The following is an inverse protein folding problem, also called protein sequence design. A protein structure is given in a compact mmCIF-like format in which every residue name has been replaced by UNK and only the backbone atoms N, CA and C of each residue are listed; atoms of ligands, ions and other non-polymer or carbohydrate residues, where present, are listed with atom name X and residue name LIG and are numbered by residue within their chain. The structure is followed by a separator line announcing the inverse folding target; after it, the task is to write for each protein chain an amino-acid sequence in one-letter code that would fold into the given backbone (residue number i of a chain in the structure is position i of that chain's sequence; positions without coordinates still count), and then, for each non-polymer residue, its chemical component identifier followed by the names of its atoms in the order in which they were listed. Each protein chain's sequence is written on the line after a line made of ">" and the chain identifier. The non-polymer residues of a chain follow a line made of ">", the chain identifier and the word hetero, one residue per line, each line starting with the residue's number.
data_IF_630122973753
#
_entry.id   IF_630122973753
#
_cell.length_a   1.000
_cell.length_b   1.000
_cell.length_c   1.000
_cell.angle_alpha   90.00
_cell.angle_beta   90.00
_cell.angle_gamma   90.00
#
_symmetry.space_group_name_H-M   'P 1'
#
loop_
_entity.id
_entity.type
_entity.pdbx_description
1 polymer ?
#
# COMPACT_ATOMS: atom_id res chain seq x y z
N UNK A 1 -28.45 -10.08 -25.82
CA UNK A 1 -29.09 -9.09 -24.92
C UNK A 1 -27.90 -8.11 -24.45
N UNK A 2 -27.22 -7.04 -25.01
CA UNK A 2 -26.28 -6.08 -25.14
C UNK A 2 -26.32 -5.51 -23.52
N UNK A 3 -25.63 -5.66 -22.71
CA UNK A 3 -25.24 -5.13 -21.77
C UNK A 3 -24.55 -3.50 -22.05
N UNK A 4 -25.79 -2.30 -22.57
CA UNK A 4 -25.03 -1.04 -22.83
C UNK A 4 -24.13 -0.40 -21.40
N UNK A 5 -22.99 -0.98 -20.95
CA UNK A 5 -21.91 -0.34 -20.58
C UNK A 5 -22.13 1.17 -20.25
N UNK A 6 -22.79 1.73 -19.37
CA UNK A 6 -23.37 3.76 -19.38
C UNK A 6 -21.91 4.18 -19.58
N UNK A 7 -21.45 5.42 -20.09
CA UNK A 7 -20.35 6.43 -19.96
C UNK A 7 -20.13 6.75 -18.80
N UNK A 8 -20.55 6.54 -17.53
CA UNK A 8 -20.46 6.79 -16.47
C UNK A 8 -19.48 5.72 -15.50
N UNK A 9 -19.92 4.69 -16.00
CA UNK A 9 -19.78 3.20 -15.55
C UNK A 9 -17.98 3.15 -16.26
N UNK A 10 -17.83 3.20 -17.36
CA UNK A 10 -16.80 2.92 -18.11
C UNK A 10 -15.84 4.22 -17.67
N UNK A 11 -16.25 5.71 -17.40
CA UNK A 11 -15.02 6.90 -16.88
C UNK A 11 -14.47 6.13 -15.27
N UNK A 12 -15.60 5.49 -14.71
CA UNK A 12 -15.35 4.80 -13.01
C UNK A 12 -14.38 3.72 -13.53
N UNK A 13 -14.20 2.72 -14.30
CA UNK A 13 -13.50 1.69 -14.56
C UNK A 13 -12.06 2.62 -14.96
N UNK A 14 -12.30 3.62 -15.71
CA UNK A 14 -10.46 4.01 -16.57
C UNK A 14 -9.99 4.70 -15.23
N UNK A 15 -10.82 5.42 -14.40
CA UNK A 15 -10.50 6.13 -13.03
C UNK A 15 -9.73 4.97 -11.90
N UNK A 16 -10.07 3.81 -11.62
CA UNK A 16 -9.62 2.81 -11.06
C UNK A 16 -8.39 2.23 -11.80
N UNK A 17 -8.30 1.82 -12.88
CA UNK A 17 -7.17 1.33 -13.80
C UNK A 17 -6.01 2.07 -14.02
N UNK A 18 -6.11 3.68 -14.21
CA UNK A 18 -5.50 5.01 -13.82
C UNK A 18 -4.54 4.89 -12.32
N UNK A 19 -5.71 4.54 -11.39
CA UNK A 19 -4.93 4.69 -9.69
C UNK A 19 -4.18 3.73 -9.21
N UNK A 20 -4.96 2.18 -9.73
CA UNK A 20 -3.98 0.81 -9.87
C UNK A 20 -2.72 1.55 -10.64
N UNK A 21 -2.71 1.56 -11.82
CA UNK A 21 -1.52 2.21 -12.33
C UNK A 21 -0.32 2.57 -11.52
N UNK A 22 -0.51 3.74 -10.85
CA UNK A 22 -0.11 4.54 -10.45
C UNK A 22 0.18 3.93 -9.30
N UNK A 23 -0.31 3.07 -7.81
CA UNK A 23 -0.07 2.55 -7.35
C UNK A 23 1.17 1.80 -7.71
N UNK A 24 1.15 0.90 -8.50
CA UNK A 24 2.24 -0.09 -8.66
C UNK A 24 3.58 0.66 -9.55
N UNK A 25 3.25 1.92 -10.07
CA UNK A 25 4.46 2.57 -10.27
C UNK A 25 5.30 3.29 -9.17
N UNK A 26 4.34 3.71 -7.65
CA UNK A 26 5.13 4.41 -6.93
C UNK A 26 5.71 2.62 -6.12
N UNK A 27 5.07 1.66 -6.04
CA UNK A 27 5.75 0.54 -5.39
C UNK A 27 6.92 0.09 -6.31
N UNK A 28 6.96 0.52 -7.90
CA UNK A 28 8.42 -0.22 -8.35
C UNK A 28 9.29 1.20 -8.30
N UNK A 29 8.95 2.33 -8.35
CA UNK A 29 9.96 3.41 -8.19
C UNK A 29 10.29 3.23 -6.78
N UNK A 30 9.87 3.22 -5.88
CA UNK A 30 10.44 2.63 -4.62
C UNK A 30 11.56 1.00 -4.15
N UNK A 31 11.48 0.35 -5.11
CA UNK A 31 12.24 -0.90 -5.21
C UNK A 31 13.43 -1.07 -5.77
N UNK A 32 14.00 0.08 -5.09
CA UNK A 32 15.57 0.34 -5.55
C UNK A 32 16.28 -0.17 -4.59
N UNK A 33 15.51 0.12 -3.11
CA UNK A 33 16.29 0.64 -2.15
C UNK A 33 16.47 -0.29 -1.06
N UNK A 34 17.21 -0.86 -0.03
CA UNK A 34 17.40 -1.52 1.09
C UNK A 34 15.91 -1.60 1.72
N UNK A 35 14.91 -3.33 2.39
CA UNK A 35 14.21 -3.04 3.00
C UNK A 35 15.51 -3.30 4.55
N UNK A 36 15.67 -2.26 5.39
CA UNK A 36 15.79 -2.74 6.69
C UNK A 36 16.69 -3.46 7.09
N UNK A 37 17.73 -3.37 6.23
CA UNK A 37 18.95 -4.19 6.46
C UNK A 37 18.80 -5.97 5.94
N UNK A 38 17.80 -6.22 5.06
CA UNK A 38 17.44 -6.78 4.73
C UNK A 38 17.99 -7.04 2.91
N UNK A 39 18.45 -7.91 2.20
CA UNK A 39 18.53 -7.92 0.77
C UNK A 39 17.36 -8.29 0.19
N UNK A 40 16.42 -7.73 0.45
CA UNK A 40 15.25 -7.54 -0.63
C UNK A 40 14.63 -5.83 -0.48
N UNK A 41 13.94 -5.61 -1.84
CA UNK A 41 13.70 -4.24 -1.67
C UNK A 41 12.25 -4.02 -0.97
N UNK A 42 11.51 -3.17 -0.50
CA UNK A 42 10.04 -2.63 0.27
C UNK A 42 9.17 -3.25 -1.00
N UNK A 43 9.19 -3.54 -2.51
CA UNK A 43 8.45 -4.13 -3.23
C UNK A 43 8.33 -5.40 -2.91
N UNK A 44 9.62 -6.09 -2.94
CA UNK A 44 9.46 -7.10 -3.28
C UNK A 44 8.84 -7.95 -2.04
N UNK A 45 9.23 -7.49 -0.84
CA UNK A 45 8.54 -7.62 0.59
C UNK A 45 7.25 -7.66 0.81
N UNK A 46 6.47 -6.92 0.02
CA UNK A 46 5.16 -6.55 -0.45
C UNK A 46 4.23 -7.78 -1.19
N UNK A 47 5.16 -8.54 -2.41
CA UNK A 47 4.86 -9.01 -3.42
C UNK A 47 4.65 -10.37 -2.64
N UNK A 48 6.18 -11.04 -1.54
CA UNK A 48 6.06 -12.06 -1.23
C UNK A 48 5.24 -12.21 -0.25
N UNK A 49 4.57 -11.10 0.50
CA UNK A 49 4.03 -10.89 1.80
C UNK A 49 2.09 -11.34 1.46
N UNK A 50 2.01 -10.65 -0.18
CA UNK A 50 0.40 -10.97 -1.22
C UNK A 50 0.86 -12.67 -1.61
N UNK A 51 1.89 -12.40 -2.48
CA UNK A 51 1.65 -14.56 -2.78
C UNK A 51 1.61 -15.30 -1.71
N UNK A 52 2.10 -15.41 -0.75
CA UNK A 52 1.83 -16.21 0.48
C UNK A 52 -0.06 -16.01 0.95
N UNK A 53 -0.54 -15.00 0.79
CA UNK A 53 -1.60 -14.48 1.39
C UNK A 53 -2.45 -15.31 0.40
N UNK A 54 -2.56 -15.11 -0.86
CA UNK A 54 -2.64 -15.86 -1.99
C UNK A 54 -3.28 -17.18 -1.80
N UNK A 55 -2.00 -18.41 -1.25
CA UNK A 55 -1.98 -19.54 -1.11
C UNK A 55 -2.60 -20.05 0.12
N UNK A 56 -2.77 -19.10 0.99
CA UNK A 56 -3.37 -19.72 1.83
C UNK A 56 -4.91 -18.91 2.63
N UNK A 57 -5.47 -17.99 1.97
CA UNK A 57 -6.62 -16.99 1.83
C UNK A 57 -7.71 -17.07 0.61
N UNK A 58 -8.89 -17.16 1.19
CA UNK A 58 -9.58 -17.08 -0.37
C UNK A 58 -10.53 -15.88 -0.14
N UNK A 59 -9.50 -14.71 -0.15
CA UNK A 59 -10.13 -13.17 0.37
C UNK A 59 -9.38 -12.15 -0.35
N UNK A 60 -10.12 -11.52 -1.36
CA UNK A 60 -9.31 -10.67 -2.31
C UNK A 60 -8.73 -9.84 -1.50
N UNK A 61 -9.73 -8.76 -0.41
CA UNK A 61 -9.22 -7.81 0.12
C UNK A 61 -8.16 -7.61 1.29
N UNK A 62 -8.32 -9.18 1.49
CA UNK A 62 -7.10 -9.71 2.32
C UNK A 62 -5.79 -9.50 1.77
N UNK A 63 -5.66 -10.00 0.59
CA UNK A 63 -3.99 -10.02 -0.41
C UNK A 63 -4.18 -8.81 -1.11
N UNK A 64 -5.16 -8.03 -1.34
CA UNK A 64 -5.51 -6.86 -1.32
C UNK A 64 -4.10 -5.80 -0.54
N UNK A 65 -4.64 -5.72 0.88
CA UNK A 65 -4.22 -5.27 1.93
C UNK A 65 -3.17 -6.06 2.45
N UNK A 66 -2.98 -7.22 2.07
CA UNK A 66 -1.25 -7.63 1.96
C UNK A 66 -0.42 -7.23 1.56
N UNK A 67 -0.96 -6.51 0.20
CA UNK A 67 -0.39 -6.18 -0.71
C UNK A 67 0.63 -4.32 -0.65
N UNK A 68 -0.72 -3.84 0.03
CA UNK A 68 -0.54 -2.48 0.04
C UNK A 68 -0.35 -2.75 1.84
N UNK A 69 -0.21 -2.81 2.53
CA UNK A 69 0.24 -3.47 3.84
C UNK A 69 1.35 -1.76 4.29
N UNK A 70 2.77 -1.63 3.38
CA UNK A 70 3.20 -0.65 3.61
C UNK A 70 3.26 0.49 2.40
N UNK A 71 1.91 0.91 1.91
CA UNK A 71 2.09 1.86 1.16
C UNK A 71 2.09 3.16 1.39
N UNK A 72 2.32 3.52 2.82
CA UNK A 72 2.18 4.92 3.54
C UNK A 72 4.02 5.22 3.58
N UNK A 73 4.77 3.91 3.31
CA UNK A 73 6.33 3.77 3.25
C UNK A 73 6.37 4.71 1.57
N UNK A 74 5.72 5.04 0.64
CA UNK A 74 6.29 5.13 -0.50
C UNK A 74 5.45 6.44 -0.54
N UNK A 75 4.42 6.80 0.07
CA UNK A 75 3.67 7.75 -0.36
C UNK A 75 4.31 9.35 -0.86
N UNK A 76 4.09 10.19 -1.72
CA UNK A 76 5.14 11.34 -1.77
C UNK A 76 4.34 11.99 -0.73
N UNK A 77 5.19 13.17 -0.37
CA UNK A 77 5.41 13.72 0.77
C UNK A 77 3.76 15.01 0.45
N UNK A 78 3.73 15.30 -0.62
CA UNK A 78 2.69 16.28 -0.91
C UNK A 78 1.29 15.92 -0.85
N UNK A 79 1.25 14.48 -1.39
CA UNK A 79 0.10 13.43 -0.73
C UNK A 79 -0.30 13.18 0.29
N UNK A 80 0.77 13.18 1.36
CA UNK A 80 0.58 13.00 2.91
C UNK A 80 0.60 14.14 3.80
N UNK A 81 -0.56 14.48 4.59
CA UNK A 81 -0.27 15.74 5.45
C UNK A 81 1.03 15.92 6.28
N UNK A 82 0.74 17.27 7.02
CA UNK A 82 1.83 17.40 7.94
C UNK A 82 2.91 16.34 9.15
N UNK A 83 3.17 15.11 9.00
CA UNK A 83 2.90 14.54 9.83
C UNK A 83 4.02 13.59 8.96
N UNK A 84 4.24 13.78 8.13
CA UNK A 84 4.88 12.82 7.22
C UNK A 84 6.59 12.07 7.68
N UNK A 85 7.03 12.15 8.86
CA UNK A 85 8.48 12.47 9.16
C UNK A 85 9.48 10.80 8.58
N UNK A 86 10.43 10.85 8.93
CA UNK A 86 11.45 9.73 8.36
C UNK A 86 11.65 9.18 9.92
N UNK A 87 11.66 8.12 10.27
CA UNK A 87 12.34 6.79 11.52
C UNK A 87 13.82 6.62 11.37
N UNK A 88 14.66 6.91 12.38
CA UNK A 88 16.00 6.72 12.63
C UNK A 88 16.13 5.57 13.67
N UNK A 89 16.34 4.55 13.57
CA UNK A 89 17.05 3.50 14.59
C UNK A 89 18.16 3.84 14.76
N UNK A 90 18.24 3.84 15.86
CA UNK A 90 19.56 4.39 16.42
C UNK A 90 20.74 3.25 16.68
N UNK A 91 20.08 1.93 17.06
CA UNK A 91 20.73 0.66 17.12
C UNK A 91 21.17 -0.02 15.51
N UNK A 92 20.20 0.16 14.84
CA UNK A 92 20.36 -0.30 13.67
C UNK A 92 21.54 1.12 13.41
N UNK A 93 21.45 1.82 13.11
CA UNK A 93 22.12 3.08 12.62
C UNK A 93 21.84 3.46 11.16
N UNK A 94 20.08 3.49 11.09
CA UNK A 94 19.49 3.38 9.64
C UNK A 94 18.42 3.94 9.61
N UNK A 95 17.59 4.24 8.91
CA UNK A 95 16.15 4.75 8.27
C UNK A 95 15.70 3.89 8.55
N UNK A 96 14.45 3.51 9.36
CA UNK A 96 13.42 2.45 9.34
C UNK A 96 12.11 2.61 9.32
N UNK A 97 12.11 3.90 7.83
CA UNK A 97 10.73 4.04 7.04
C UNK A 97 10.59 4.91 7.81
N UNK A 98 9.17 5.71 7.40
CA UNK A 98 8.49 6.60 7.87
C UNK A 98 7.16 6.56 9.28
N UNK A 99 7.80 7.10 9.98
CA UNK A 99 6.72 7.43 11.33
C UNK A 99 5.05 7.04 11.01
N UNK A 100 4.32 6.27 11.46
CA UNK A 100 2.75 6.03 11.34
C UNK A 100 2.12 5.47 9.65
N UNK A 101 3.18 4.96 8.96
CA UNK A 101 3.25 4.28 7.60
C UNK A 101 1.82 3.28 7.74
N UNK A 102 1.59 2.84 8.68
CA UNK A 102 -0.02 2.36 8.80
C UNK A 102 -0.59 3.23 8.58
N UNK A 103 -1.22 4.45 9.52
CA UNK A 103 -2.05 4.94 9.64
C UNK A 103 -2.41 6.12 8.74
N UNK A 104 -0.94 6.67 8.09
CA UNK A 104 -1.12 7.57 6.70
C UNK A 104 -1.71 6.38 5.34
N UNK A 105 -1.12 5.41 5.47
CA UNK A 105 -1.29 4.36 3.89
C UNK A 105 -3.10 4.08 4.24
N UNK A 106 -3.56 4.07 5.58
CA UNK A 106 -4.86 3.84 6.06
C UNK A 106 -5.69 4.86 5.41
N UNK A 107 -5.30 6.41 5.66
CA UNK A 107 -5.88 7.57 5.24
C UNK A 107 -5.89 7.90 4.01
N UNK A 108 -4.59 7.17 3.61
CA UNK A 108 -4.81 7.90 2.07
C UNK A 108 -5.74 7.03 1.17
N UNK A 109 -5.55 5.57 1.54
CA UNK A 109 -6.78 4.53 0.93
C UNK A 109 -8.06 5.32 1.13
N UNK A 110 -8.40 5.47 2.35
CA UNK A 110 -9.66 6.14 2.22
C UNK A 110 -10.13 7.26 1.55
N UNK A 111 -8.88 8.48 1.30
CA UNK A 111 -9.43 9.33 0.79
C UNK A 111 -9.51 8.82 -0.92
N UNK A 112 -9.27 7.99 -1.05
CA UNK A 112 -9.18 7.82 -3.04
C UNK A 112 -10.21 6.67 -2.65
N UNK A 113 -11.00 6.27 -1.90
CA UNK A 113 -12.47 5.36 -2.11
C UNK A 113 -11.93 3.96 -2.78
N UNK A 114 -10.97 3.01 -1.64
CA UNK A 114 -10.76 1.92 -1.25
C UNK A 114 -11.77 1.35 -0.38
N UNK A 115 -11.85 -0.30 -0.91
CA UNK A 115 -13.01 -0.75 0.37
C UNK A 115 -12.46 -0.05 1.90
N UNK A 116 -13.42 0.35 2.51
CA UNK A 116 -13.26 0.35 4.30
C UNK A 116 -12.30 -0.62 4.68
N UNK A 117 -13.11 -1.88 4.60
CA UNK A 117 -11.81 -3.49 4.97
C UNK A 117 -10.45 -3.43 4.54
N UNK A 118 -10.02 -2.71 3.44
CA UNK A 118 -8.72 -2.91 2.86
C UNK A 118 -8.24 -1.98 3.32
N UNK A 119 -8.72 -0.67 3.76
CA UNK A 119 -7.96 0.61 4.57
C UNK A 119 -7.76 0.31 5.60
N UNK A 120 -8.82 -0.42 6.73
CA UNK A 120 -8.56 -1.04 8.41
C UNK A 120 -7.54 -2.04 7.98
N UNK A 121 -7.82 -3.38 7.32
CA UNK A 121 -6.48 -3.80 7.69
C UNK A 121 -4.94 -3.50 7.36
N UNK A 122 -4.93 -2.59 5.97
CA UNK A 122 -3.33 -1.96 6.01
C UNK A 122 -3.38 -1.31 7.35
N UNK A 123 -4.36 -0.07 8.00
CA UNK A 123 -4.16 0.41 9.10
C UNK A 123 -3.83 -0.36 10.45
N UNK A 124 -4.22 -1.32 10.66
CA UNK A 124 -4.00 -2.65 11.66
C UNK A 124 -2.80 -3.21 11.74
N UNK A 125 -2.34 -3.12 10.66
CA UNK A 125 -0.67 -4.20 10.54
C UNK A 125 0.67 -4.31 11.25
N UNK A 126 0.82 -3.07 11.90
CA UNK A 126 1.75 -2.24 12.55
C UNK A 126 1.49 -3.01 14.07
N UNK A 127 0.29 -2.71 14.14
CA UNK A 127 -0.27 -3.52 15.93
C UNK A 127 -0.64 -4.88 15.53
N UNK A 128 -0.89 -5.21 15.02
CA UNK A 128 -0.98 -6.89 14.52
C UNK A 128 0.69 -8.06 14.82
N UNK A 129 1.36 -6.79 14.63
CA UNK A 129 2.52 -7.54 14.98
C UNK A 129 3.19 -7.11 16.23
N UNK A 130 2.68 -6.22 16.96
CA UNK A 130 3.06 -6.27 18.94
C UNK A 130 2.17 -7.22 19.79
#
# INVERSE_FOLDING_TARGET
>A
MAEGNTSAEKSIIENAKTHVSYIFKLLKDQGQGDYLGEAISQLEHCLQAAYLAEQEVDDDEIIIATLLHDIGQFLPLNELGTSAERMFDSDLGANVGRGGHDTLGKDWLLAHNWPQRVADLVGAHVIAKR
#
